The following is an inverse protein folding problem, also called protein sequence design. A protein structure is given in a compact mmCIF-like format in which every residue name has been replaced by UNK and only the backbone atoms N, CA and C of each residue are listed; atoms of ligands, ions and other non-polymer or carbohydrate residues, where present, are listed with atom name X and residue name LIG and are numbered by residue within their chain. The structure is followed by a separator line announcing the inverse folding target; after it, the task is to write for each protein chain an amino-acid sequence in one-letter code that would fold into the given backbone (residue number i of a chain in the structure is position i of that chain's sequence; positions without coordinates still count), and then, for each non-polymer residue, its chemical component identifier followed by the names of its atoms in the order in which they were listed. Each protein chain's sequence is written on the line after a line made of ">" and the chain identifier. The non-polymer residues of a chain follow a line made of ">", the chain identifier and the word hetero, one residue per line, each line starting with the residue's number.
data_IF_236671313221
#
_entry.id   IF_236671313221
#
_cell.length_a   1.000
_cell.length_b   1.000
_cell.length_c   1.000
_cell.angle_alpha   90.00
_cell.angle_beta   90.00
_cell.angle_gamma   90.00
#
_symmetry.space_group_name_H-M   'P 1'
#
loop_
_entity.id
_entity.type
_entity.pdbx_description
1 polymer ?
#
# COMPACT_ATOMS: atom_id res chain seq x y z
N UNK A 1 22.65 17.95 7.89
CA UNK A 1 21.49 19.06 7.49
C UNK A 1 20.86 18.36 6.25
N UNK A 2 21.88 18.17 4.92
CA UNK A 2 21.13 18.05 3.88
C UNK A 2 20.02 16.33 3.56
N UNK A 3 20.65 15.67 4.35
CA UNK A 3 20.06 14.55 4.60
C UNK A 3 18.34 14.61 4.88
N UNK A 4 17.97 15.14 5.98
CA UNK A 4 16.61 15.37 6.17
C UNK A 4 15.79 16.28 5.14
N UNK A 5 16.25 17.66 4.74
CA UNK A 5 15.53 17.84 3.55
C UNK A 5 15.37 16.97 2.25
N UNK A 6 16.70 16.01 1.81
CA UNK A 6 15.74 14.46 0.76
C UNK A 6 15.10 13.84 1.61
N UNK A 7 14.82 13.45 2.46
CA UNK A 7 13.98 12.51 3.43
C UNK A 7 12.42 13.40 3.31
N UNK A 8 12.40 14.53 3.38
CA UNK A 8 11.27 15.44 3.14
C UNK A 8 10.68 15.70 2.01
N UNK A 9 11.89 15.73 1.08
CA UNK A 9 11.12 15.85 -0.67
C UNK A 9 11.19 14.55 -0.87
N UNK A 10 11.45 13.43 -0.42
CA UNK A 10 11.19 12.16 -0.97
C UNK A 10 9.90 12.02 -0.24
N UNK A 11 9.08 12.13 0.67
CA UNK A 11 7.54 11.81 0.60
C UNK A 11 6.97 13.25 0.00
N UNK A 12 7.13 14.87 -0.20
CA UNK A 12 6.24 15.14 -1.09
C UNK A 12 6.16 14.41 -2.30
N UNK A 13 6.94 14.16 -2.94
CA UNK A 13 7.08 14.16 -4.39
C UNK A 13 7.06 12.40 -4.76
N UNK A 14 6.87 11.67 -3.87
CA UNK A 14 5.85 10.30 -4.04
C UNK A 14 6.95 8.91 -4.00
N UNK A 15 8.07 9.38 -3.27
CA UNK A 15 9.40 8.47 -2.50
C UNK A 15 10.98 9.36 -3.51
N UNK A 16 11.86 8.54 -2.88
CA UNK A 16 13.33 9.42 -3.17
C UNK A 16 13.34 8.60 -4.22
N UNK A 17 12.95 7.87 -5.14
CA UNK A 17 13.63 7.45 -6.72
C UNK A 17 12.79 8.58 -7.88
N UNK A 18 11.87 9.23 -7.58
CA UNK A 18 11.28 10.38 -7.96
C UNK A 18 12.45 12.14 -7.41
N UNK A 19 12.50 11.66 -6.71
CA UNK A 19 13.41 13.02 -6.18
C UNK A 19 14.83 12.41 -6.33
N UNK A 20 15.59 11.54 -6.51
CA UNK A 20 16.93 11.39 -7.44
C UNK A 20 16.73 12.08 -8.47
N UNK A 21 15.89 11.32 -9.51
CA UNK A 21 15.19 11.89 -10.80
C UNK A 21 15.24 13.56 -11.29
N UNK A 22 14.92 14.12 -9.82
CA UNK A 22 14.52 15.38 -10.21
C UNK A 22 15.86 16.08 -9.70
N UNK A 23 16.22 15.89 -9.04
CA UNK A 23 17.97 16.04 -8.43
C UNK A 23 18.72 16.16 -9.52
N UNK A 24 18.47 15.05 -10.64
CA UNK A 24 19.47 14.81 -11.92
C UNK A 24 18.85 15.65 -13.04
N UNK A 25 17.76 16.01 -12.96
CA UNK A 25 17.54 16.68 -13.77
C UNK A 25 18.00 18.21 -13.36
N UNK A 26 17.61 18.38 -12.22
CA UNK A 26 18.25 19.91 -11.86
C UNK A 26 19.68 20.12 -11.81
N UNK A 27 20.55 19.56 -11.67
CA UNK A 27 22.00 18.77 -11.88
C UNK A 27 22.40 19.09 -13.61
N UNK A 28 21.65 18.25 -13.90
CA UNK A 28 21.66 18.35 -15.75
C UNK A 28 21.43 20.06 -16.55
N UNK A 29 20.25 20.58 -15.87
CA UNK A 29 20.00 21.79 -16.17
C UNK A 29 20.71 23.11 -15.39
N UNK A 30 21.57 22.48 -14.58
CA UNK A 30 22.12 23.61 -13.59
C UNK A 30 21.33 24.43 -12.92
N UNK A 31 20.48 23.79 -12.56
CA UNK A 31 19.24 24.89 -11.73
C UNK A 31 19.09 24.68 -10.87
N UNK A 32 19.82 26.23 -9.79
CA UNK A 32 20.23 25.84 -8.31
C UNK A 32 19.02 25.51 -7.37
N UNK A 33 18.53 24.86 -6.29
CA UNK A 33 18.08 24.53 -5.38
C UNK A 33 17.56 25.89 -4.83
N UNK A 34 18.21 26.96 -4.46
CA UNK A 34 17.59 28.21 -3.90
C UNK A 34 16.78 28.90 -4.99
N UNK A 35 17.36 28.73 -6.44
CA UNK A 35 16.27 29.38 -7.80
C UNK A 35 15.12 28.81 -7.62
N UNK A 36 14.75 27.30 -7.66
CA UNK A 36 13.62 26.58 -7.45
C UNK A 36 13.08 27.03 -6.37
N UNK A 37 13.31 27.23 -5.46
CA UNK A 37 12.29 27.84 -4.00
C UNK A 37 11.78 29.62 -4.32
N UNK A 38 13.24 30.18 -5.14
CA UNK A 38 13.01 31.40 -5.55
C UNK A 38 12.04 31.91 -6.65
N UNK A 39 11.69 30.53 -7.81
CA UNK A 39 10.74 30.64 -8.35
C UNK A 39 9.69 30.08 -7.98
N UNK A 40 9.13 29.13 -6.61
CA UNK A 40 8.23 28.88 -6.01
C UNK A 40 7.66 29.84 -5.43
N UNK A 41 8.52 30.47 -5.01
CA UNK A 41 7.72 31.92 -4.30
C UNK A 41 7.70 32.93 -5.32
N UNK A 42 8.13 32.67 -6.30
CA UNK A 42 8.18 33.87 -7.15
C UNK A 42 6.54 33.74 -7.99
N UNK A 43 5.63 32.76 -7.88
CA UNK A 43 4.68 32.16 -8.36
C UNK A 43 3.39 32.23 -7.24
N UNK A 44 3.67 32.74 -6.33
CA UNK A 44 3.12 32.90 -4.74
C UNK A 44 2.39 31.46 -4.71
N UNK A 45 3.63 30.26 -5.09
CA UNK A 45 3.29 28.64 -4.72
C UNK A 45 2.92 28.64 -3.49
N UNK A 46 1.91 28.42 -2.02
CA UNK A 46 1.76 28.12 -1.02
C UNK A 46 2.16 26.70 -1.02
N UNK A 47 3.03 26.51 -0.67
CA UNK A 47 3.73 24.91 -0.43
C UNK A 47 3.18 24.47 1.25
N UNK A 48 1.96 23.95 1.08
CA UNK A 48 1.35 23.41 1.98
C UNK A 48 1.95 22.59 2.73
N UNK A 49 2.71 23.29 4.53
CA UNK A 49 3.65 22.54 5.25
C UNK A 49 2.64 21.16 5.26
N UNK A 50 3.14 20.19 5.23
CA UNK A 50 2.52 18.89 5.89
C UNK A 50 2.47 18.68 7.25
N UNK A 51 2.45 19.55 7.89
CA UNK A 51 1.78 19.73 9.34
C UNK A 51 0.69 20.44 9.48
N UNK A 52 0.79 21.79 8.53
CA UNK A 52 -0.50 22.81 8.47
C UNK A 52 -1.78 21.80 7.68
N UNK A 53 -1.44 21.21 6.69
CA UNK A 53 -2.42 20.21 6.38
C UNK A 53 -2.82 19.14 7.17
N UNK A 54 -2.66 18.82 8.07
CA UNK A 54 -2.65 18.10 9.75
C UNK A 54 -3.20 18.59 10.46
N UNK A 55 -3.27 19.83 10.72
CA UNK A 55 -3.87 20.62 11.11
C UNK A 55 -5.01 20.89 10.91
N UNK A 56 -5.07 21.23 9.63
CA UNK A 56 -6.32 21.62 8.90
C UNK A 56 -7.27 20.25 9.25
N UNK A 57 -6.80 19.43 8.67
CA UNK A 57 -7.57 18.10 9.06
C UNK A 57 -8.04 17.78 10.42
N UNK A 58 -6.90 17.84 11.42
CA UNK A 58 -7.70 17.78 13.02
C UNK A 58 -8.47 18.97 13.42
N UNK A 59 -8.11 20.43 12.72
CA UNK A 59 -9.20 21.57 13.21
C UNK A 59 -10.46 20.99 12.46
N UNK A 60 -10.63 20.20 11.02
CA UNK A 60 -12.22 19.95 10.76
C UNK A 60 -12.63 18.75 11.42
N UNK A 61 -11.65 18.10 12.40
CA UNK A 61 -12.30 17.22 12.60
C UNK A 61 -13.07 17.48 14.15
N UNK A 62 -12.07 18.41 14.70
CA UNK A 62 -12.69 19.08 16.35
C UNK A 62 -13.87 20.13 16.16
N UNK A 63 -14.11 20.80 14.86
CA UNK A 63 -15.64 21.61 14.44
C UNK A 63 -16.67 20.23 14.14
N UNK A 64 -16.47 19.43 13.73
CA UNK A 64 -17.36 18.25 13.29
C UNK A 64 -17.49 17.88 14.67
N UNK A 65 -16.97 17.51 15.72
CA UNK A 65 -16.97 16.86 17.01
C UNK A 65 -17.42 18.33 17.99
N UNK A 66 -17.51 19.27 17.76
CA UNK A 66 -18.31 20.25 18.70
C UNK A 66 -19.85 20.74 18.23
N UNK A 67 -20.19 20.23 16.88
CA UNK A 67 -21.13 20.63 16.12
C UNK A 67 -22.38 19.44 16.63
N UNK A 68 -22.23 18.63 17.30
CA UNK A 68 -22.96 17.19 18.11
C UNK A 68 -23.30 16.55 17.51
N UNK A 69 -23.07 16.32 15.95
CA UNK A 69 -24.07 15.30 15.40
C UNK A 69 -22.94 13.89 15.51
N UNK A 70 -24.02 12.77 15.59
CA UNK A 70 -23.55 11.52 16.13
C UNK A 70 -22.52 11.12 14.77
N UNK A 71 -21.66 10.98 15.19
CA UNK A 71 -20.45 9.93 14.66
C UNK A 71 -20.55 8.58 14.31
N UNK A 72 -21.91 8.38 12.89
CA UNK A 72 -21.80 7.16 12.40
C UNK A 72 -20.25 6.95 12.08
N UNK A 73 -20.18 5.29 12.26
CA UNK A 73 -18.73 5.04 12.19
C UNK A 73 -18.44 4.97 10.46
N UNK A 74 -18.28 5.84 9.78
CA UNK A 74 -17.87 5.70 8.14
C UNK A 74 -16.86 7.07 8.58
N UNK A 75 -15.85 5.79 8.67
CA UNK A 75 -14.34 6.06 8.16
C UNK A 75 -14.19 7.37 6.92
N UNK A 76 -13.33 7.94 6.29
CA UNK A 76 -13.67 8.21 5.12
C UNK A 76 -13.38 7.29 3.92
N UNK A 77 -14.21 7.46 3.45
CA UNK A 77 -14.11 6.31 2.15
C UNK A 77 -12.69 6.75 1.09
N UNK A 78 -11.52 5.94 1.98
CA UNK A 78 -10.93 5.27 1.07
C UNK A 78 -11.44 4.18 0.13
N UNK A 79 -11.49 4.43 -1.33
CA UNK A 79 -12.08 4.04 -2.20
C UNK A 79 -11.30 2.44 -1.82
N UNK A 80 -12.23 1.55 -0.97
CA UNK A 80 -11.56 0.20 -0.76
C UNK A 80 -10.86 -0.56 -1.53
N UNK A 81 -9.44 -0.72 -1.62
CA UNK A 81 -8.67 -0.96 -2.69
C UNK A 81 -8.52 -2.60 -2.61
N UNK A 82 -9.80 -3.35 -3.90
CA UNK A 82 -9.72 -4.50 -3.99
C UNK A 82 -8.80 -4.96 -5.02
N UNK A 83 -8.22 -5.89 -4.79
CA UNK A 83 -7.31 -7.10 -5.77
C UNK A 83 -7.74 -8.38 -6.14
N UNK A 84 -7.92 -8.46 -7.42
CA UNK A 84 -8.54 -9.82 -7.79
C UNK A 84 -7.79 -10.58 -8.27
N UNK A 85 -7.26 -11.71 -8.38
CA UNK A 85 -6.65 -12.94 -8.33
C UNK A 85 -7.17 -14.09 -9.28
N UNK A 86 -6.94 -14.02 -10.47
CA UNK A 86 -7.01 -15.72 -10.86
C UNK A 86 -6.08 -16.60 -10.19
N UNK A 87 -6.54 -17.73 -10.05
CA UNK A 87 -5.69 -18.62 -9.79
C UNK A 87 -5.36 -19.68 -10.57
N UNK A 88 -3.98 -19.80 -10.96
CA UNK A 88 -3.36 -20.75 -12.14
C UNK A 88 -3.52 -22.08 -11.28
N UNK A 89 -3.45 -22.97 -12.03
CA UNK A 89 -2.79 -24.61 -11.58
C UNK A 89 -1.77 -24.56 -10.81
N UNK A 90 -0.56 -24.19 -10.77
CA UNK A 90 0.18 -24.28 -9.80
C UNK A 90 -0.15 -23.89 -8.33
N UNK A 91 -0.40 -22.44 -8.74
CA UNK A 91 -1.17 -21.69 -7.34
C UNK A 91 -2.18 -22.34 -6.68
N UNK A 92 -3.14 -22.96 -7.08
CA UNK A 92 -4.61 -23.78 -6.74
C UNK A 92 -3.68 -25.30 -5.69
N UNK A 93 -2.56 -25.66 -6.70
CA UNK A 93 -2.24 -27.04 -6.29
C UNK A 93 -1.31 -26.58 -5.37
N UNK A 94 -0.48 -25.85 -5.03
CA UNK A 94 0.17 -25.33 -3.74
C UNK A 94 -0.44 -24.64 -2.85
N UNK A 95 -1.46 -24.15 -2.76
CA UNK A 95 -2.32 -23.45 -1.95
C UNK A 95 -2.00 -22.33 -1.41
N UNK A 96 -1.30 -21.73 -2.96
CA UNK A 96 -0.80 -20.10 -2.61
C UNK A 96 -1.58 -18.88 -3.44
N UNK A 97 -1.48 -17.58 -3.04
CA UNK A 97 -1.46 -16.42 -3.62
C UNK A 97 -0.57 -16.06 -3.80
N UNK A 98 -0.27 -16.13 -5.31
CA UNK A 98 0.39 -15.05 -6.37
C UNK A 98 0.02 -13.82 -6.49
N UNK A 99 0.99 -12.05 -6.01
CA UNK A 99 0.69 -11.40 -5.87
C UNK A 99 1.52 -10.52 -7.27
N UNK A 100 0.63 -9.91 -8.02
CA UNK A 100 1.32 -9.31 -9.37
C UNK A 100 1.90 -8.32 -8.87
N UNK A 101 3.62 -8.09 -9.56
CA UNK A 101 4.01 -6.93 -9.62
C UNK A 101 3.41 -5.59 -9.41
N UNK A 102 2.57 -5.39 -9.93
CA UNK A 102 1.90 -3.94 -9.54
C UNK A 102 1.22 -3.61 -8.33
N UNK A 103 0.82 -4.94 -8.13
CA UNK A 103 -0.03 -4.43 -6.20
C UNK A 103 1.39 -5.08 -5.49
N UNK A 104 2.52 -4.88 -5.44
CA UNK A 104 3.52 -5.55 -4.25
C UNK A 104 3.89 -4.16 -3.73
N UNK A 105 3.80 -2.84 -4.09
CA UNK A 105 3.57 -1.80 -3.02
C UNK A 105 2.18 -1.97 -1.72
N UNK A 106 1.55 -2.43 -2.16
CA UNK A 106 -0.01 -2.50 -1.35
C UNK A 106 0.21 -3.75 -0.24
N UNK A 107 0.92 -4.78 -0.20
CA UNK A 107 1.69 -5.49 1.07
C UNK A 107 2.92 -5.26 1.44
N UNK A 108 2.83 -5.72 2.67
CA UNK A 108 4.46 -5.64 3.15
C UNK A 108 5.79 -5.75 2.76
N UNK A 109 6.83 -5.47 3.10
CA UNK A 109 8.20 -6.19 2.93
C UNK A 109 8.27 -8.00 2.95
N UNK A 110 9.20 -7.83 2.14
CA UNK A 110 9.66 -9.72 2.19
C UNK A 110 9.60 -9.92 3.67
N UNK A 111 9.02 -11.30 4.03
CA UNK A 111 9.29 -11.53 5.26
C UNK A 111 8.62 -10.83 6.40
N UNK A 112 7.84 -9.67 6.00
CA UNK A 112 6.97 -9.06 7.22
C UNK A 112 5.74 -9.66 7.50
N UNK A 113 5.26 -10.11 8.59
CA UNK A 113 3.89 -10.51 9.12
C UNK A 113 3.08 -9.52 8.93
N UNK A 114 1.78 -9.97 8.15
CA UNK A 114 0.33 -9.76 8.77
C UNK A 114 -0.78 -10.20 8.40
N UNK A 115 -2.11 -9.94 8.70
CA UNK A 115 -2.89 -11.04 9.01
C UNK A 115 -3.66 -10.58 7.60
N UNK A 116 -4.38 -11.81 7.72
CA UNK A 116 -5.74 -11.92 6.68
C UNK A 116 -7.02 -12.26 7.61
N UNK A 117 -7.72 -11.75 7.50
CA UNK A 117 -9.54 -11.90 7.82
C UNK A 117 -10.29 -12.38 6.65
N UNK A 118 -10.29 -14.01 7.24
CA UNK A 118 -11.15 -15.14 6.53
C UNK A 118 -12.26 -15.14 7.17
N UNK A 119 -12.91 -16.42 6.34
CA UNK A 119 -14.51 -16.86 7.07
C UNK A 119 -13.65 -18.06 8.05
N UNK A 120 -12.59 -18.80 7.74
CA UNK A 120 -12.26 -19.44 8.88
C UNK A 120 -11.69 -19.10 9.77
N UNK A 121 -11.47 -17.57 10.32
CA UNK A 121 -10.33 -17.13 11.23
C UNK A 121 -9.40 -15.97 10.60
N UNK A 122 -8.66 -15.65 11.59
CA UNK A 122 -7.86 -14.40 11.21
C UNK A 122 -6.62 -15.40 11.39
N UNK A 123 -5.51 -15.61 9.80
CA UNK A 123 -4.34 -16.02 9.40
C UNK A 123 -3.52 -14.76 9.43
N UNK A 124 -2.30 -15.40 10.21
CA UNK A 124 -1.01 -14.43 10.11
C UNK A 124 -0.35 -15.22 9.02
N UNK A 125 0.31 -14.58 7.98
CA UNK A 125 1.20 -14.68 6.67
C UNK A 125 2.57 -13.44 6.83
N UNK A 126 3.05 -13.87 5.62
CA UNK A 126 4.26 -13.00 5.43
C UNK A 126 4.38 -13.18 3.86
N UNK A 127 4.91 -12.19 2.87
CA UNK A 127 5.22 -12.59 1.28
C UNK A 127 6.92 -13.51 1.66
N UNK A 128 6.81 -14.70 0.64
CA UNK A 128 7.88 -15.23 0.49
C UNK A 128 8.59 -15.31 -0.73
N UNK A 129 9.20 -16.54 -1.49
CA UNK A 129 9.58 -16.28 -2.61
C UNK A 129 10.34 -15.26 -2.99
N UNK A 130 10.95 -14.54 -2.70
CA UNK A 130 12.61 -14.08 -2.71
C UNK A 130 13.32 -14.95 -3.29
N UNK A 131 14.34 -14.27 -4.10
CA UNK A 131 16.08 -14.34 -4.41
C UNK A 131 16.61 -14.34 -3.12
N UNK A 132 17.71 -15.08 -3.32
CA UNK A 132 19.06 -15.12 -2.76
C UNK A 132 19.61 -13.64 -1.82
N UNK A 133 19.45 -12.72 -2.94
CA UNK A 133 19.78 -11.18 -2.55
C UNK A 133 18.48 -10.54 -1.78
N UNK A 134 17.53 -11.07 -1.73
CA UNK A 134 16.48 -10.23 -1.14
C UNK A 134 16.77 -10.11 0.38
N UNK A 135 16.54 -8.90 0.89
CA UNK A 135 16.59 -8.65 2.06
C UNK A 135 14.82 -8.55 2.75
N UNK A 136 14.99 -8.73 4.03
CA UNK A 136 13.49 -8.85 5.16
C UNK A 136 13.45 -7.82 4.74
N UNK A 137 12.10 -7.58 4.54
CA UNK A 137 11.09 -5.47 4.48
C UNK A 137 11.64 -4.96 2.73
N UNK A 138 11.85 -5.52 1.93
CA UNK A 138 12.22 -5.16 0.54
C UNK A 138 10.54 -5.22 0.34
N UNK A 139 10.51 -4.20 -0.74
CA UNK A 139 9.11 -4.20 -1.07
C UNK A 139 8.96 -4.08 -2.21
N UNK A 140 9.86 -4.70 -2.77
CA UNK A 140 9.66 -5.05 -4.73
C UNK A 140 10.03 -6.71 -4.35
N UNK A 141 10.73 -7.28 -3.37
CA UNK A 141 10.79 -8.36 -3.04
C UNK A 141 9.94 -9.75 -2.49
N UNK A 142 9.84 -10.88 -3.34
CA UNK A 142 8.96 -12.05 -3.03
C UNK A 142 7.91 -11.75 -3.60
N UNK A 143 7.24 -13.22 -4.17
CA UNK A 143 6.10 -13.07 -5.17
C UNK A 143 4.93 -13.68 -4.71
N UNK A 144 4.59 -14.21 -3.28
CA UNK A 144 3.46 -14.77 -2.90
C UNK A 144 3.22 -15.09 -1.44
N UNK A 145 1.93 -15.48 -0.76
CA UNK A 145 2.25 -15.77 0.69
C UNK A 145 1.44 -17.50 0.79
N UNK A 146 1.95 -18.40 1.48
CA UNK A 146 1.03 -19.50 1.84
C UNK A 146 1.09 -19.93 2.92
N UNK A 147 1.87 -19.32 3.94
CA UNK A 147 1.37 -19.82 5.38
C UNK A 147 0.36 -19.63 5.99
N UNK A 148 -0.34 -20.78 6.89
CA UNK A 148 -1.46 -20.49 7.35
C UNK A 148 -2.87 -20.82 5.93
N UNK A 149 -2.60 -20.98 4.74
CA UNK A 149 -3.85 -21.07 3.71
C UNK A 149 -4.12 -21.95 3.18
N UNK A 150 -3.57 -23.28 4.01
CA UNK A 150 -4.08 -24.48 3.40
C UNK A 150 -5.56 -24.99 3.86
N UNK A 151 -6.23 -24.61 5.24
CA UNK A 151 -7.27 -24.74 5.96
C UNK A 151 -8.59 -24.19 5.21
N UNK A 152 -7.78 -22.35 4.47
CA UNK A 152 -8.79 -21.98 3.92
C UNK A 152 -9.25 -22.43 2.08
N UNK A 153 -7.96 -22.82 1.75
CA UNK A 153 -8.21 -23.63 0.36
C UNK A 153 -9.09 -24.27 0.52
N UNK A 154 -9.27 -25.22 1.61
CA UNK A 154 -10.12 -26.66 1.16
C UNK A 154 -11.84 -26.20 1.87
N UNK A 155 -11.68 -24.96 3.12
CA UNK A 155 -12.67 -24.46 3.23
C UNK A 155 -13.59 -24.07 1.95
N UNK A 156 -13.14 -23.45 1.41
CA UNK A 156 -14.07 -22.56 0.69
C UNK A 156 -13.68 -23.48 -1.41
N UNK A 157 -13.18 -24.64 -1.33
CA UNK A 157 -13.28 -25.53 -2.27
C UNK A 157 -12.36 -24.55 -3.56
N UNK A 158 -11.39 -23.87 -3.29
CA UNK A 158 -10.39 -23.53 -4.09
C UNK A 158 -9.73 -24.17 -4.80
N UNK A 159 -10.30 -23.66 -6.49
CA UNK A 159 -9.66 -24.44 -7.64
C UNK A 159 -8.84 -23.63 -8.34
N UNK A 160 -8.42 -24.52 -9.60
CA UNK A 160 -7.85 -23.63 -10.52
C UNK A 160 -9.01 -22.70 -11.31
N UNK A 161 -8.69 -21.22 -11.69
CA UNK A 161 -9.52 -20.58 -12.43
C UNK A 161 -10.69 -19.62 -11.84
N UNK A 162 -10.37 -20.30 -10.13
CA UNK A 162 -11.21 -19.45 -9.30
C UNK A 162 -10.29 -18.07 -9.41
N UNK A 163 -11.62 -17.14 -8.78
CA UNK A 163 -10.67 -15.55 -8.76
C UNK A 163 -10.57 -15.59 -6.88
N UNK A 164 -9.88 -14.91 -6.18
CA UNK A 164 -9.32 -14.96 -4.99
C UNK A 164 -9.41 -13.10 -4.85
N UNK A 165 -9.90 -12.54 -3.92
CA UNK A 165 -10.24 -11.47 -3.68
C UNK A 165 -9.42 -10.91 -2.67
N UNK A 166 -8.14 -9.63 -2.43
CA UNK A 166 -8.22 -8.97 -1.16
C UNK A 166 -8.56 -7.86 -1.10
N UNK A 167 -9.10 -7.35 0.11
CA UNK A 167 -9.45 -5.99 0.01
C UNK A 167 -8.77 -5.64 1.45
N UNK A 168 -7.81 -4.22 0.90
CA UNK A 168 -6.97 -3.88 1.59
C UNK A 168 -8.06 -2.99 3.01
N UNK A 169 -7.72 -3.68 4.47
CA UNK A 169 -8.20 -2.74 5.47
C UNK A 169 -6.92 -2.15 6.22
N UNK A 170 -6.32 -2.47 5.82
CA UNK A 170 -5.19 -1.86 6.88
C UNK A 170 -3.74 -1.91 6.08
N UNK A 171 -2.98 -0.72 5.47
CA UNK A 171 -2.38 -0.98 4.12
C UNK A 171 -0.62 -1.66 5.28
N UNK A 172 -0.17 -2.64 5.33
CA UNK A 172 0.82 -3.01 4.53
C UNK A 172 0.50 -4.18 6.85
N UNK A 173 -0.31 -4.29 6.74
CA UNK A 173 -1.21 -4.75 8.26
C UNK A 173 -2.21 -6.09 7.76
N UNK A 174 -2.97 -5.25 7.14
CA UNK A 174 -4.64 -5.88 7.55
C UNK A 174 -4.94 -6.26 6.14
N UNK A 175 -5.46 -7.29 6.07
CA UNK A 175 -6.66 -7.59 4.39
C UNK A 175 -7.74 -8.18 4.81
N UNK A 176 -8.37 -8.52 4.04
CA UNK A 176 -9.68 -9.15 3.85
C UNK A 176 -9.71 -10.28 2.63
N UNK A 177 -9.38 -11.66 2.43
CA UNK A 177 -9.67 -12.83 2.12
C UNK A 177 -10.48 -13.30 1.54
N UNK A 178 -11.06 -14.20 0.75
CA UNK A 178 -12.53 -13.98 0.18
C UNK A 178 -12.58 -14.98 -1.30
N UNK A 179 -13.45 -16.22 -1.53
CA UNK A 179 -13.18 -16.23 -2.92
C UNK A 179 -14.28 -15.49 -4.12
N UNK A 180 -14.39 -15.22 -4.58
CA UNK A 180 -15.62 -14.33 -5.38
C UNK A 180 -16.39 -15.92 -6.13
N UNK A 181 -17.81 -15.60 -5.49
CA UNK A 181 -18.48 -16.29 -6.29
C UNK A 181 -18.60 -16.87 -7.82
N UNK A 182 -18.67 -17.73 -8.50
CA UNK A 182 -18.84 -17.76 -9.61
C UNK A 182 -19.86 -16.87 -10.23
N UNK A 183 -19.81 -16.20 -11.31
CA UNK A 183 -20.58 -15.35 -11.61
C UNK A 183 -21.37 -16.91 -12.57
N UNK A 184 -22.53 -16.72 -12.08
CA UNK A 184 -23.43 -18.10 -13.23
C UNK A 184 -24.33 -16.97 -14.50
N UNK A 185 -23.60 -17.11 -15.38
CA UNK A 185 -23.94 -16.21 -16.71
C UNK A 185 -24.96 -17.17 -17.33
#
# INVERSE_FOLDING_TARGET
>A
MEEFELLRSARLLGGAKKVKELLKILEKHNIDVENLISYLKSIDYKVPNPLELRVAELEKRVSALESGKPLSPAQPTQAVQRIEITLSKGAAKHKLVLIPKKFRPLFPGYKIPFTLETNVGEIETYITAGYASDKKGDLAAGHYFTKGLSKWFEHNDVKEGDTVVIEIIETHKRYKLYKKPATTS
#
